data_IF_228281000083
#
_entry.id   IF_228281000083
#
_cell.length_a   1.000
_cell.length_b   1.000
_cell.length_c   1.000
_cell.angle_alpha   90.00
_cell.angle_beta   90.00
_cell.angle_gamma   90.00
#
_symmetry.space_group_name_H-M   'P 1'
#
loop_
_entity.id
_entity.type
_entity.pdbx_description
1 polymer ?
#
# COMPACT_ATOMS: atom_id res chain seq x y z
N UNK A 1 -1.55 2.20 0.43
CA UNK A 1 -0.99 3.45 1.29
C UNK A 1 -0.05 3.09 2.30
N UNK A 2 0.87 3.86 1.85
CA UNK A 2 1.53 3.74 3.73
C UNK A 2 1.12 4.12 4.63
N UNK A 3 0.93 3.84 5.90
CA UNK A 3 0.65 3.68 7.15
C UNK A 3 1.76 4.15 7.93
N UNK A 4 2.80 3.98 7.81
CA UNK A 4 3.87 3.92 8.76
C UNK A 4 5.48 4.22 7.76
N UNK A 5 6.81 4.58 8.58
CA UNK A 5 7.83 4.40 8.19
C UNK A 5 7.85 5.03 6.52
N UNK A 6 9.18 4.58 5.75
CA UNK A 6 9.51 5.01 4.60
C UNK A 6 10.29 4.09 4.04
N UNK A 7 10.30 4.28 2.87
CA UNK A 7 11.16 3.25 1.89
C UNK A 7 10.40 3.38 0.41
N UNK A 8 10.72 2.03 -0.53
CA UNK A 8 10.68 2.08 -2.03
C UNK A 8 9.50 0.62 -2.31
N UNK A 9 8.58 1.45 -3.67
CA UNK A 9 7.95 0.27 -4.13
C UNK A 9 9.03 0.18 -5.64
N UNK A 10 9.37 -0.87 -6.13
CA UNK A 10 10.26 -0.95 -7.44
C UNK A 10 11.18 0.46 -7.60
N UNK A 11 11.45 1.46 -8.02
CA UNK A 11 11.67 2.62 -8.31
C UNK A 11 11.31 3.86 -7.27
N UNK A 12 10.06 3.76 -7.07
CA UNK A 12 8.81 5.08 -6.54
C UNK A 12 9.72 4.84 -5.12
N UNK A 13 9.29 6.06 -4.62
CA UNK A 13 9.74 6.53 -3.17
C UNK A 13 8.18 6.19 -2.91
N UNK A 14 8.58 6.01 -1.21
CA UNK A 14 7.35 5.86 -0.28
C UNK A 14 7.43 6.51 1.01
N UNK A 15 6.86 7.41 1.27
CA UNK A 15 6.61 8.23 2.73
C UNK A 15 5.18 8.05 3.48
N UNK A 16 5.20 7.87 5.19
CA UNK A 16 4.17 8.19 5.40
C UNK A 16 4.34 9.51 6.31
N UNK A 17 3.78 10.94 5.54
CA UNK A 17 4.22 12.10 5.99
C UNK A 17 3.72 12.37 7.68
N UNK A 18 4.44 12.59 8.26
CA UNK A 18 4.15 13.10 9.68
C UNK A 18 3.07 14.26 9.69
N UNK A 19 3.32 15.33 8.95
CA UNK A 19 2.47 16.48 8.81
C UNK A 19 2.66 16.91 7.17
N UNK A 20 1.29 17.18 6.77
CA UNK A 20 0.78 17.66 5.56
C UNK A 20 0.21 19.12 5.44
N UNK A 21 0.76 20.03 4.42
CA UNK A 21 -0.24 21.45 4.44
C UNK A 21 -0.92 21.16 2.67
N UNK A 22 -2.15 22.53 3.08
CA UNK A 22 -2.88 22.48 1.99
C UNK A 22 -1.94 22.26 0.75
N UNK A 23 -2.43 21.79 -0.42
CA UNK A 23 -1.92 21.07 -2.21
C UNK A 23 -0.41 20.79 -2.11
N UNK A 24 0.12 20.01 -0.40
CA UNK A 24 0.93 19.72 -0.22
C UNK A 24 1.26 18.41 -1.23
N UNK A 25 2.08 17.73 -2.32
CA UNK A 25 2.08 16.30 -2.35
C UNK A 25 2.36 15.30 -1.57
N UNK A 26 2.15 13.97 -1.59
CA UNK A 26 2.37 13.10 -0.54
C UNK A 26 3.03 11.82 -1.93
N UNK A 27 4.19 10.92 -0.96
CA UNK A 27 4.31 9.76 -1.21
C UNK A 27 3.70 8.36 -0.86
N UNK A 28 2.88 8.73 -0.38
CA UNK A 28 2.08 7.76 0.88
C UNK A 28 1.18 6.90 0.08
N UNK A 29 0.45 7.15 -1.16
CA UNK A 29 -0.36 6.49 -2.07
C UNK A 29 0.28 6.06 -3.30
N UNK A 30 -0.17 4.60 -3.50
CA UNK A 30 0.95 4.17 -5.06
C UNK A 30 -0.56 2.84 -5.80
N UNK A 31 -0.52 3.20 -6.73
CA UNK A 31 -1.48 2.41 -7.58
C UNK A 31 -0.76 1.68 -8.36
N UNK A 32 -0.71 0.48 -8.29
CA UNK A 32 -0.18 -0.87 -9.04
C UNK A 32 -1.03 -1.08 -10.01
N UNK A 33 -0.51 -1.32 -11.17
CA UNK A 33 -1.37 -1.57 -12.69
C UNK A 33 -1.39 -3.16 -12.71
N UNK A 34 -1.76 -3.38 -13.62
CA UNK A 34 -1.53 -4.97 -13.94
C UNK A 34 -0.35 -5.34 -14.13
N UNK A 35 -0.26 -5.11 -15.31
CA UNK A 35 1.29 -5.29 -16.11
C UNK A 35 2.32 -5.18 -14.99
N UNK A 36 2.47 -4.04 -13.88
CA UNK A 36 3.35 -4.51 -12.44
C UNK A 36 3.19 -5.38 -11.75
N UNK A 37 1.68 -5.43 -11.31
CA UNK A 37 1.78 -6.88 -10.65
C UNK A 37 2.08 -8.20 -10.71
N UNK A 38 1.98 -7.99 -12.14
CA UNK A 38 2.37 -9.74 -13.77
C UNK A 38 3.49 -9.76 -13.08
N UNK A 39 4.69 -8.23 -13.39
CA UNK A 39 6.16 -8.31 -13.18
C UNK A 39 6.88 -8.59 -12.01
N UNK A 40 5.93 -7.87 -10.72
CA UNK A 40 6.28 -8.34 -9.57
C UNK A 40 6.59 -7.11 -8.77
N UNK A 41 6.25 -6.88 -7.62
CA UNK A 41 6.70 -5.82 -6.92
C UNK A 41 7.32 -6.03 -5.72
N UNK A 42 8.92 -5.53 -5.42
CA UNK A 42 9.70 -5.52 -4.57
C UNK A 42 9.24 -3.84 -3.84
N UNK A 43 9.17 -4.57 -2.17
CA UNK A 43 9.31 -3.52 -0.85
C UNK A 43 10.64 -3.08 -0.69
N UNK A 44 10.91 -2.23 -0.37
CA UNK A 44 11.95 -1.73 0.85
C UNK A 44 12.02 -0.75 1.56
N UNK A 45 12.30 -1.07 3.00
CA UNK A 45 12.48 -0.77 3.88
C UNK A 45 13.84 0.03 3.88
N UNK A 46 13.72 1.61 3.86
CA UNK A 46 14.51 2.11 3.82
C UNK A 46 15.17 2.90 5.27
N UNK A 47 14.37 3.18 6.03
CA UNK A 47 14.29 3.41 7.63
C UNK A 47 15.24 2.67 8.21
N UNK A 48 16.10 3.34 9.12
CA UNK A 48 16.64 2.56 9.96
C UNK A 48 16.23 2.70 11.54
N UNK A 49 15.23 3.25 11.57
CA UNK A 49 14.27 3.61 13.16
C UNK A 49 13.04 2.82 12.92
N UNK A 50 12.27 3.11 11.20
CA UNK A 50 10.77 2.56 11.72
C UNK A 50 10.27 1.35 10.74
N UNK A 51 9.43 0.67 11.23
CA UNK A 51 9.09 -0.36 9.91
C UNK A 51 8.33 0.57 8.99
N UNK A 52 8.45 0.07 7.75
CA UNK A 52 7.43 -0.21 6.69
C UNK A 52 6.05 -0.63 6.46
N UNK A 53 4.93 -0.25 7.05
CA UNK A 53 3.77 -0.77 6.96
C UNK A 53 2.54 -0.25 5.49
N UNK A 54 2.47 -0.89 4.90
CA UNK A 54 1.16 -0.78 4.02
C UNK A 54 0.44 -1.55 3.90
N UNK A 55 -0.47 -0.82 3.63
CA UNK A 55 -2.06 -1.37 3.47
C UNK A 55 -2.09 -1.52 1.45
N UNK A 56 -2.76 -2.83 1.30
CA UNK A 56 -2.99 -3.31 -0.20
C UNK A 56 -4.46 -3.28 0.11
N UNK A 57 -4.68 -2.45 -1.02
CA UNK A 57 -5.97 -2.82 -1.41
C UNK A 57 -6.19 -3.88 -2.67
N UNK A 58 -7.30 -4.81 -2.61
CA UNK A 58 -7.39 -5.69 -3.41
C UNK A 58 -8.58 -5.41 -4.07
N UNK A 59 -9.27 -4.93 -5.86
CA UNK A 59 -10.22 -5.46 -6.17
C UNK A 59 -11.30 -6.24 -5.78
N UNK A 60 -12.90 -6.33 -5.85
CA UNK A 60 -13.43 -7.50 -5.57
C UNK A 60 -13.25 -8.65 -6.51
N UNK A 61 -13.51 -9.96 -5.93
CA UNK A 61 -13.26 -11.09 -6.82
C UNK A 61 -12.13 -11.26 -6.81
N UNK A 62 -11.18 -10.35 -6.69
CA UNK A 62 -9.34 -10.71 -6.95
C UNK A 62 -8.48 -11.64 -5.90
N UNK A 63 -9.40 -11.77 -5.02
CA UNK A 63 -8.94 -12.90 -3.80
C UNK A 63 -9.59 -13.89 -3.89
N UNK A 64 -9.22 -15.34 -4.39
CA UNK A 64 -10.16 -16.39 -4.08
C UNK A 64 -10.60 -17.04 -2.17
N UNK A 65 -9.62 -16.44 -2.12
CA UNK A 65 -9.99 -16.82 -0.25
C UNK A 65 -10.52 -16.12 0.26
N UNK A 66 -10.95 -14.67 -0.04
CA UNK A 66 -11.70 -13.47 0.88
C UNK A 66 -12.83 -13.94 1.13
N UNK A 67 -13.49 -13.75 2.49
CA UNK A 67 -15.06 -13.84 2.80
C UNK A 67 -15.83 -13.27 1.64
N UNK A 68 -16.82 -13.72 1.67
CA UNK A 68 -17.81 -12.94 0.59
C UNK A 68 -18.11 -12.01 1.14
N UNK A 69 -18.56 -10.58 0.54
CA UNK A 69 -18.98 -9.71 1.29
C UNK A 69 -20.47 -9.59 2.02
N UNK A 70 -20.42 -9.19 3.21
CA UNK A 70 -21.31 -9.50 4.11
C UNK A 70 -20.84 -10.86 4.97
N UNK A 71 -20.58 -11.45 4.98
CA UNK A 71 -20.10 -12.32 5.95
C UNK A 71 -20.01 -12.98 7.01
N UNK A 72 -19.74 -11.56 8.05
CA UNK A 72 -20.23 -11.09 9.19
C UNK A 72 -21.14 -10.89 9.64
N UNK A 73 -22.71 -10.47 8.71
CA UNK A 73 -24.46 -10.18 9.24
C UNK A 73 -24.72 -12.09 8.77
N UNK A 74 -24.16 -13.08 8.91
CA UNK A 74 -24.49 -14.56 8.94
C UNK A 74 -24.32 -15.07 10.36
N UNK A 75 -23.69 -14.21 11.43
CA UNK A 75 -23.60 -14.85 12.88
C UNK A 75 -24.68 -14.25 13.80
#
# INVERSE_FOLDING_TARGET
>A
TVVQGSGKINKLALDCPKLIRFTELTEDEVFCTEPAAQAGVTFENTSAVEELVVLRYFGPEVNPNAPEVGADKRK
#
